data_IF_271098848083
#
_entry.id   IF_271098848083
#
_cell.length_a   1.000
_cell.length_b   1.000
_cell.length_c   1.000
_cell.angle_alpha   90.00
_cell.angle_beta   90.00
_cell.angle_gamma   90.00
#
_symmetry.space_group_name_H-M   'P 1'
#
loop_
_entity.id
_entity.type
_entity.pdbx_description
1 polymer ?
#
# COMPACT_ATOMS: atom_id res chain seq x y z
N UNK A 1 -9.04 0.84 6.19
CA UNK A 1 -9.34 -1.09 5.97
C UNK A 1 -8.00 -1.15 5.51
N UNK A 2 -8.20 -2.23 6.12
CA UNK A 2 -6.83 -2.98 5.96
C UNK A 2 -6.92 -4.31 5.55
N UNK A 3 -5.80 -4.77 4.27
CA UNK A 3 -6.12 -6.01 3.47
C UNK A 3 -4.74 -6.82 3.46
N UNK A 4 -4.72 -8.01 4.09
CA UNK A 4 -3.63 -9.08 4.39
C UNK A 4 -4.12 -10.21 3.71
N UNK A 5 -2.91 -11.00 3.08
CA UNK A 5 -3.58 -12.42 3.15
C UNK A 5 -3.12 -13.39 3.76
N UNK A 6 -2.61 -13.16 5.16
CA UNK A 6 -2.38 -14.18 6.14
C UNK A 6 -2.92 -13.94 7.14
N UNK A 7 -3.97 -15.02 7.52
CA UNK A 7 -5.12 -15.20 8.55
C UNK A 7 -4.65 -14.89 9.58
N UNK A 8 -3.72 -15.30 10.33
CA UNK A 8 -3.35 -15.11 11.66
C UNK A 8 -2.89 -13.48 11.96
N UNK A 9 -2.49 -13.23 11.20
CA UNK A 9 -2.09 -11.61 11.10
C UNK A 9 -3.32 -10.94 11.17
N UNK A 10 -4.40 -11.04 10.54
CA UNK A 10 -5.35 -10.14 10.23
C UNK A 10 -6.20 -10.44 11.67
N UNK A 11 -6.24 -11.78 12.22
CA UNK A 11 -6.64 -11.77 13.54
C UNK A 11 -6.09 -10.99 14.31
N UNK A 12 -4.51 -10.75 14.60
CA UNK A 12 -4.01 -10.06 15.51
C UNK A 12 -3.84 -9.03 15.46
N UNK A 13 -4.25 -8.15 13.96
CA UNK A 13 -4.61 -6.97 13.54
C UNK A 13 -6.19 -6.42 14.61
N UNK A 14 -6.67 -7.06 14.32
CA UNK A 14 -8.33 -7.02 15.12
C UNK A 14 -8.12 -6.94 16.32
N UNK A 15 -7.02 -7.74 16.97
CA UNK A 15 -6.86 -8.06 18.77
C UNK A 15 -6.51 -7.12 19.27
N UNK A 16 -5.11 -6.01 17.72
CA UNK A 16 -4.57 -5.08 18.67
C UNK A 16 -5.51 -3.90 18.54
N UNK A 17 -6.02 -3.86 17.65
CA UNK A 17 -7.43 -2.52 17.57
C UNK A 17 -8.00 -2.44 18.84
N UNK A 18 -8.55 -3.86 19.00
CA UNK A 18 -9.38 -3.76 20.20
C UNK A 18 -8.41 -3.31 21.52
N UNK A 19 -7.31 -3.81 21.88
CA UNK A 19 -6.74 -3.59 22.86
C UNK A 19 -6.24 -2.13 23.05
N UNK A 20 -6.50 -1.40 22.10
CA UNK A 20 -6.00 0.05 21.85
C UNK A 20 -7.43 0.93 21.85
N UNK A 21 -8.31 0.56 21.71
CA UNK A 21 -9.86 1.04 22.02
C UNK A 21 -9.94 1.70 19.96
N UNK A 22 -9.08 0.77 19.34
CA UNK A 22 -9.64 2.15 17.78
C UNK A 22 -10.57 0.77 17.14
N UNK A 23 -11.82 1.36 17.10
CA UNK A 23 -13.18 1.19 16.54
C UNK A 23 -13.50 1.39 14.93
N UNK A 24 -12.21 2.40 14.31
CA UNK A 24 -12.96 3.26 13.28
C UNK A 24 -11.73 1.98 12.12
N UNK A 25 -11.55 0.52 11.79
CA UNK A 25 -10.61 0.00 11.36
C UNK A 25 -11.29 -1.01 11.15
N UNK A 26 -11.48 -1.50 9.77
CA UNK A 26 -12.01 -2.11 9.53
C UNK A 26 -10.44 -3.74 8.49
N UNK A 27 -10.54 -5.00 8.74
CA UNK A 27 -9.55 -5.84 8.54
C UNK A 27 -10.22 -6.89 7.52
N UNK A 28 -9.30 -7.04 6.73
CA UNK A 28 -9.89 -8.31 5.63
C UNK A 28 -8.86 -9.30 5.49
N UNK A 29 -9.14 -10.29 5.14
CA UNK A 29 -8.11 -11.16 4.86
C UNK A 29 -8.45 -12.03 3.14
N UNK A 30 -7.38 -11.69 2.13
CA UNK A 30 -7.31 -12.03 1.09
C UNK A 30 -6.77 -10.85 0.14
N UNK A 31 -6.33 -11.57 -1.30
CA UNK A 31 -5.45 -10.95 -2.20
C UNK A 31 -5.78 -9.40 -2.11
N UNK A 32 -4.82 -8.28 -2.72
CA UNK A 32 -5.21 -7.06 -2.63
C UNK A 32 -6.07 -7.31 -4.26
N UNK A 33 -5.68 -7.73 -4.70
CA UNK A 33 -6.38 -7.61 -6.41
C UNK A 33 -8.03 -7.83 -6.27
N UNK A 34 -8.62 -8.87 -5.51
CA UNK A 34 -9.39 -9.41 -5.28
C UNK A 34 -10.19 -8.59 -4.10
N UNK A 35 -9.84 -8.08 -2.98
CA UNK A 35 -10.32 -7.76 -2.11
C UNK A 35 -10.67 -6.22 -2.49
N UNK A 36 -9.69 -5.19 -3.24
CA UNK A 36 -9.65 -4.01 -4.00
C UNK A 36 -11.31 -4.34 -4.48
N UNK A 37 -10.93 -5.18 -5.54
CA UNK A 37 -12.14 -5.08 -6.39
C UNK A 37 -13.53 -5.33 -5.81
N UNK A 38 -13.87 -6.02 -4.59
CA UNK A 38 -15.49 -6.12 -3.63
C UNK A 38 -15.26 -4.79 -2.97
N UNK A 39 -14.24 -4.55 -2.14
CA UNK A 39 -14.23 -3.05 -1.11
C UNK A 39 -14.84 -1.82 -2.56
N UNK A 40 -14.22 -1.74 -3.19
CA UNK A 40 -13.84 -0.60 -3.95
C UNK A 40 -15.46 -0.26 -4.63
N UNK A 41 -16.22 -1.86 -4.83
CA UNK A 41 -17.87 -1.44 -5.16
C UNK A 41 -18.55 -0.94 -3.78
N UNK A 42 -18.20 -0.76 -2.51
CA UNK A 42 -18.63 -0.28 -1.44
C UNK A 42 -18.59 1.42 -0.71
N UNK A 43 -17.10 1.38 -1.37
CA UNK A 43 -15.83 2.77 -1.07
C UNK A 43 -16.66 3.79 -2.04
N UNK A 44 -17.56 4.52 -1.92
CA UNK A 44 -17.82 5.72 -2.06
C UNK A 44 -16.13 7.06 -2.90
N UNK A 45 -15.39 6.57 -1.89
CA UNK A 45 -14.09 7.42 -2.55
C UNK A 45 -12.86 7.10 -1.46
N UNK A 46 -11.83 6.54 -2.08
CA UNK A 46 -10.75 6.65 -1.63
C UNK A 46 -9.66 7.27 -1.20
N UNK A 47 -9.39 8.06 -0.39
CA UNK A 47 -8.71 9.55 -0.13
C UNK A 47 -7.23 9.39 -0.39
N UNK A 48 -6.95 7.88 0.51
CA UNK A 48 -5.21 7.81 0.64
C UNK A 48 -5.01 6.12 0.89
N UNK A 49 -4.00 5.60 -0.29
CA UNK A 49 -3.72 4.36 0.06
C UNK A 49 -2.43 4.31 0.68
N UNK A 50 -1.80 3.17 1.71
CA UNK A 50 -0.69 2.87 2.01
C UNK A 50 -0.16 1.40 1.85
N UNK A 51 0.85 1.68 0.98
CA UNK A 51 1.59 0.33 0.22
C UNK A 51 2.68 -0.01 0.59
N UNK A 52 2.36 -1.34 1.49
CA UNK A 52 4.30 -1.76 2.02
C UNK A 52 4.34 -3.08 1.36
N UNK A 53 4.91 -3.33 0.12
CA UNK A 53 5.04 -4.60 -0.89
C UNK A 53 6.44 -5.54 -0.59
N UNK A 54 6.04 -6.77 -0.98
CA UNK A 54 7.50 -7.60 -0.56
C UNK A 54 8.62 -6.76 -1.56
N UNK A 55 9.40 -7.45 -1.70
CA UNK A 55 10.52 -6.49 -2.25
C UNK A 55 10.82 -7.16 -4.01
N UNK A 56 9.57 -7.87 -4.29
CA UNK A 56 9.51 -8.12 -5.75
C UNK A 56 8.77 -6.86 -6.35
N UNK A 57 8.29 -6.03 -5.37
CA UNK A 57 7.12 -4.96 -5.74
C UNK A 57 5.90 -5.21 -5.89
N UNK A 58 5.11 -4.38 -6.44
CA UNK A 58 3.50 -4.83 -6.10
C UNK A 58 3.10 -5.83 -7.25
N UNK A 59 2.49 -6.97 -6.97
CA UNK A 59 1.85 -7.60 -7.94
C UNK A 59 1.19 -7.03 -9.18
N UNK A 60 1.23 -7.27 -10.36
CA UNK A 60 0.67 -6.72 -11.47
C UNK A 60 -1.19 -6.52 -11.60
N UNK A 61 -2.06 -7.30 -11.09
CA UNK A 61 -3.05 -7.11 -10.64
C UNK A 61 -3.08 -6.15 -9.69
N UNK A 62 -2.47 -5.80 -8.49
CA UNK A 62 -2.55 -5.44 -7.56
C UNK A 62 -2.60 -3.71 -8.30
N UNK A 63 -1.46 -3.80 -9.11
CA UNK A 63 -1.48 -2.20 -9.44
C UNK A 63 -2.25 -1.91 -10.18
N UNK A 64 -3.20 -2.75 -11.28
CA UNK A 64 -4.17 -2.19 -11.73
C UNK A 64 -5.04 -2.08 -11.14
N UNK A 65 -5.39 -3.22 -9.90
CA UNK A 65 -6.42 -2.54 -9.22
C UNK A 65 -6.71 -1.22 -8.26
N UNK A 66 -5.12 -1.04 -8.43
CA UNK A 66 -4.81 0.41 -7.58
C UNK A 66 -5.17 1.95 -8.07
N UNK A 67 -4.87 1.79 -9.26
CA UNK A 67 -5.50 2.54 -10.62
C UNK A 67 -6.36 2.29 -11.11
N UNK A 68 -7.65 1.61 -10.74
CA UNK A 68 -8.69 1.76 -10.79
C UNK A 68 -9.33 2.09 -9.71
N UNK A 69 -9.36 2.18 -8.53
CA UNK A 69 -9.65 2.44 -7.43
C UNK A 69 -9.31 4.54 -7.22
N UNK A 70 -8.11 4.63 -7.81
CA UNK A 70 -8.05 6.23 -7.97
C UNK A 70 -7.60 6.76 -6.89
N UNK A 71 -7.09 6.20 -5.72
CA UNK A 71 -6.59 7.52 -4.69
C UNK A 71 -6.11 8.33 -4.77
N UNK A 72 -6.66 9.63 -3.94
CA UNK A 72 -6.01 10.75 -4.20
C UNK A 72 -4.44 10.99 -3.99
N UNK A 73 -3.96 9.87 -2.91
CA UNK A 73 -2.73 10.22 -2.32
C UNK A 73 -2.10 8.60 -1.76
N UNK A 74 -1.39 8.17 -2.58
CA UNK A 74 -0.31 6.67 -2.43
C UNK A 74 1.11 7.20 -1.68
N UNK A 75 1.20 6.49 -0.40
CA UNK A 75 2.25 6.07 0.22
C UNK A 75 2.76 5.29 0.08
N UNK A 76 3.77 4.69 -0.90
CA UNK A 76 4.48 3.65 -1.11
C UNK A 76 5.33 3.57 0.08
N UNK A 77 5.92 2.62 0.55
CA UNK A 77 7.14 1.95 1.36
C UNK A 77 7.86 0.92 0.97
N UNK A 78 9.28 1.10 0.60
CA UNK A 78 9.48 -0.23 0.00
C UNK A 78 11.20 0.00 1.01
N UNK A 79 11.60 -1.93 0.52
CA UNK A 79 12.86 -2.47 1.03
C UNK A 79 13.34 -2.40 -0.16
N UNK A 80 12.91 -1.92 -1.04
CA UNK A 80 13.52 -2.18 -2.50
C UNK A 80 13.32 -1.06 -3.62
N UNK A 81 14.28 0.05 -3.87
CA UNK A 81 13.98 0.80 -4.38
C UNK A 81 14.21 1.09 -6.20
N UNK A 82 14.71 -0.17 -6.09
CA UNK A 82 14.58 -0.94 -7.95
C UNK A 82 13.34 -0.80 -8.00
N UNK A 83 12.72 -2.05 -7.58
CA UNK A 83 11.28 -2.63 -8.00
C UNK A 83 9.94 -1.27 -7.36
N UNK A 84 10.68 -0.55 -6.71
CA UNK A 84 9.70 0.52 -6.63
C UNK A 84 9.40 1.72 -7.75
N UNK A 85 10.49 1.87 -8.35
CA UNK A 85 10.66 2.41 -9.76
C UNK A 85 10.23 2.42 -11.12
N UNK A 86 9.82 0.94 -10.58
CA UNK A 86 9.06 0.25 -11.74
C UNK A 86 7.67 0.57 -11.85
N UNK A 87 7.23 0.04 -10.23
CA UNK A 87 5.97 0.66 -9.79
C UNK A 87 5.53 2.40 -10.11
N UNK A 88 6.08 3.10 -9.40
CA UNK A 88 6.30 4.42 -9.37
C UNK A 88 5.88 4.70 -10.72
N UNK A 89 7.22 4.74 -12.05
CA UNK A 89 7.11 4.79 -13.18
C UNK A 89 5.35 3.94 -13.68
N UNK A 90 5.19 2.96 -13.31
CA UNK A 90 3.28 2.42 -13.94
C UNK A 90 2.43 3.47 -13.37
N UNK A 91 2.63 3.93 -12.56
CA UNK A 91 1.59 4.69 -11.72
C UNK A 91 1.42 6.19 -12.16
N UNK A 92 2.94 6.46 -12.62
CA UNK A 92 2.75 8.13 -12.98
C UNK A 92 1.93 8.30 -14.67
N UNK A 93 2.09 6.84 -15.44
CA UNK A 93 1.21 6.95 -16.44
C UNK A 93 -0.08 6.94 -16.75
N UNK A 94 -0.32 6.52 -15.08
CA UNK A 94 -2.20 6.99 -14.73
C UNK A 94 -2.60 8.31 -13.81
N UNK A 95 -1.37 9.31 -14.21
CA UNK A 95 -2.03 10.10 -13.62
C UNK A 95 -1.43 10.73 -12.23
N UNK A 96 -0.34 9.80 -11.75
CA UNK A 96 0.33 10.45 -10.81
C UNK A 96 1.49 11.31 -10.63
N UNK A 97 1.73 11.84 -9.84
CA UNK A 97 3.10 12.45 -9.56
C UNK A 97 3.57 12.07 -8.18
N UNK A 98 4.74 12.13 -8.19
CA UNK A 98 6.26 11.72 -7.15
C UNK A 98 6.24 13.06 -6.42
N UNK A 99 5.55 13.74 -5.19
CA UNK A 99 5.83 14.60 -4.62
C UNK A 99 6.87 14.55 -3.70
N UNK A 100 7.01 13.14 -2.85
CA UNK A 100 8.31 13.48 -2.14
C UNK A 100 8.87 11.87 -1.99
N UNK A 101 10.14 11.64 -1.89
CA UNK A 101 10.92 10.65 -1.62
C UNK A 101 12.20 10.61 -0.36
N UNK A 102 11.67 9.68 0.60
CA UNK A 102 12.55 9.81 1.77
C UNK A 102 13.32 8.33 2.40
N UNK A 103 14.37 8.30 1.67
CA UNK A 103 15.13 7.59 1.87
C UNK A 103 15.24 7.28 4.04
N UNK A 104 15.24 6.20 4.21
CA UNK A 104 15.29 5.68 5.63
C UNK A 104 15.98 4.62 6.08
N UNK A 105 17.53 4.90 6.72
CA UNK A 105 18.07 3.69 6.94
C UNK A 105 17.70 3.32 8.46
N UNK A 106 16.69 2.12 8.06
CA UNK A 106 16.32 1.09 8.67
C UNK A 106 17.15 -0.06 9.61
N UNK A 107 18.14 -0.53 8.82
CA UNK A 107 18.93 -1.38 9.00
C UNK A 107 20.29 -0.67 8.93
N UNK A 108 21.27 0.11 9.61
CA UNK A 108 22.50 0.23 9.58
C UNK A 108 23.25 -0.37 9.73
N UNK A 109 24.70 0.07 8.83
CA UNK A 109 25.83 -1.08 8.87
C UNK A 109 25.51 -2.23 7.46
N UNK A 110 24.69 -2.32 7.09
CA UNK A 110 23.55 -3.23 5.77
C UNK A 110 23.63 -2.52 4.53
N UNK A 111 23.60 -2.84 3.17
CA UNK A 111 23.72 -2.53 2.13
C UNK A 111 22.06 -2.38 1.69
N UNK A 112 20.83 -2.86 2.63
CA UNK A 112 19.79 -2.19 2.69
C UNK A 112 19.14 -0.87 3.00
N UNK A 113 18.13 -0.35 2.16
CA UNK A 113 17.72 1.08 2.68
C UNK A 113 16.25 0.82 1.68
N UNK A 114 15.33 1.70 3.88
CA UNK A 114 14.11 1.89 2.96
C UNK A 114 13.61 3.23 2.58
N UNK A 115 12.54 3.17 1.83
CA UNK A 115 12.37 4.45 0.61
C UNK A 115 10.61 4.29 1.20
N UNK A 116 10.26 5.54 1.81
CA UNK A 116 8.73 6.20 1.58
C UNK A 116 8.64 6.96 0.03
N UNK A 117 7.85 7.05 -0.58
CA UNK A 117 7.29 7.77 -1.29
C UNK A 117 6.04 8.20 -1.47
N UNK A 118 5.74 9.76 -1.42
CA UNK A 118 4.72 10.25 -1.77
C UNK A 118 4.18 10.59 -2.88
N UNK A 119 3.42 9.08 -3.67
CA UNK A 119 2.14 10.41 -4.61
C UNK A 119 1.20 10.74 -4.82
N UNK A 120 0.34 11.60 -5.52
CA UNK A 120 -0.64 12.60 -5.31
C UNK A 120 -0.93 12.56 -6.91
N UNK A 121 -2.65 12.24 -7.13
CA UNK A 121 -3.19 11.89 -8.45
C UNK A 121 -3.11 13.86 -9.01
N UNK A 122 -2.99 13.88 -10.39
CA UNK A 122 -3.05 15.33 -11.25
C UNK A 122 -4.04 15.28 -11.08
#
# INVERSE_FOLDING_TARGET
>A
IGIELEKCSVETAKENAKINDVSNVEFHTGKVEDMLDKISSSLNRVNTVFIDPPRSGMHYDARRALVRIKPERIVYISCNPRTQVEDISYLMKFGYKLILLQPIDMLPHTPHIETLALLEKE
#
